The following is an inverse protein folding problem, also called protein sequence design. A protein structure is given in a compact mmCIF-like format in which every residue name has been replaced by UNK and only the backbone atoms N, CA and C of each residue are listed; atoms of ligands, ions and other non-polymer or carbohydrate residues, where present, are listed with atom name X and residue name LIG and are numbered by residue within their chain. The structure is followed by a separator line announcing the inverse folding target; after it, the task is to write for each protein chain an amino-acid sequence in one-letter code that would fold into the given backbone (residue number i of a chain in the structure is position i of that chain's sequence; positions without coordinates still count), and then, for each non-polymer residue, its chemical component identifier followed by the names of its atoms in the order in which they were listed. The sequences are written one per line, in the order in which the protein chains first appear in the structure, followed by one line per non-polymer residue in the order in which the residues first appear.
data_IF_366354031991
#
_entry.id   IF_366354031991
#
_cell.length_a   1.000
_cell.length_b   1.000
_cell.length_c   1.000
_cell.angle_alpha   90.00
_cell.angle_beta   90.00
_cell.angle_gamma   90.00
#
_symmetry.space_group_name_H-M   'P 1'
#
loop_
_entity.id
_entity.type
_entity.pdbx_description
1 polymer ?
#
# COMPACT_ATOMS: atom_id res chain seq x y z
N UNK A 1 -54.32 -10.47 26.15
CA UNK A 1 -53.26 -10.83 25.82
C UNK A 1 -52.45 -11.90 25.23
N UNK A 2 -52.34 -11.56 24.10
CA UNK A 2 -50.70 -11.67 23.36
C UNK A 2 -50.43 -12.84 22.49
N UNK A 3 -50.56 -12.60 21.31
CA UNK A 3 -50.50 -13.14 20.41
C UNK A 3 -49.04 -13.57 20.36
N UNK A 4 -48.77 -14.99 20.62
CA UNK A 4 -46.96 -15.21 20.68
C UNK A 4 -46.88 -16.06 19.28
N UNK A 5 -46.40 -14.96 18.13
CA UNK A 5 -45.60 -15.23 17.00
C UNK A 5 -44.13 -15.60 17.09
N UNK A 6 -44.12 -17.35 17.15
CA UNK A 6 -42.85 -17.82 17.25
C UNK A 6 -41.57 -17.41 15.76
N UNK A 7 -41.03 -16.52 15.95
CA UNK A 7 -40.14 -15.73 15.15
C UNK A 7 -38.81 -17.19 14.52
N UNK A 8 -39.10 -17.92 13.85
CA UNK A 8 -38.16 -18.90 13.56
C UNK A 8 -36.95 -18.06 13.21
N UNK A 9 -35.49 -17.77 13.55
CA UNK A 9 -34.32 -17.27 13.19
C UNK A 9 -34.12 -17.78 11.59
N UNK A 10 -34.42 -17.17 10.79
CA UNK A 10 -33.67 -17.47 9.34
C UNK A 10 -32.27 -16.50 9.99
N UNK A 11 -31.17 -17.79 10.04
CA UNK A 11 -30.09 -17.54 10.38
C UNK A 11 -29.53 -16.90 8.79
N UNK A 12 -28.69 -15.89 8.97
CA UNK A 12 -28.24 -14.80 8.19
C UNK A 12 -27.05 -15.42 7.97
N UNK A 13 -26.52 -15.79 7.43
CA UNK A 13 -25.70 -16.71 7.46
C UNK A 13 -24.17 -15.67 7.79
N UNK A 14 -24.16 -15.11 8.50
CA UNK A 14 -23.24 -13.52 9.18
C UNK A 14 -21.92 -15.01 9.72
N UNK A 15 -21.72 -16.35 9.63
CA UNK A 15 -20.90 -16.64 10.39
C UNK A 15 -19.24 -16.53 9.20
N UNK A 16 -19.16 -15.58 8.71
CA UNK A 16 -17.52 -15.45 8.08
C UNK A 16 -16.61 -13.98 8.76
N UNK A 17 -17.51 -13.37 9.50
CA UNK A 17 -17.01 -11.98 9.57
C UNK A 17 -17.09 -12.07 11.41
N UNK A 18 -16.87 -13.30 12.00
CA UNK A 18 -16.17 -13.51 13.57
C UNK A 18 -15.73 -14.25 13.93
N UNK A 19 -14.93 -15.00 13.33
CA UNK A 19 -13.45 -15.68 13.03
C UNK A 19 -12.61 -15.05 13.46
N UNK A 20 -12.14 -14.80 14.66
CA UNK A 20 -10.82 -14.71 15.66
C UNK A 20 -10.39 -13.09 15.16
N UNK A 21 -10.70 -12.48 16.29
CA UNK A 21 -10.34 -10.62 15.84
C UNK A 21 -8.68 -11.02 16.36
N UNK A 22 -7.91 -12.12 16.97
CA UNK A 22 -6.84 -12.02 17.24
C UNK A 22 -5.54 -12.33 15.75
N UNK A 23 -6.71 -13.53 15.04
CA UNK A 23 -6.14 -13.67 13.58
C UNK A 23 -5.97 -12.44 12.35
N UNK A 24 -7.34 -11.55 12.25
CA UNK A 24 -6.50 -9.93 11.93
C UNK A 24 -5.60 -9.50 12.38
N UNK A 25 -5.48 -9.45 13.83
CA UNK A 25 -4.43 -8.88 14.19
C UNK A 25 -2.88 -9.64 13.80
N UNK A 26 -3.11 -10.85 13.66
CA UNK A 26 -1.94 -11.28 13.48
C UNK A 26 -1.59 -11.16 11.71
N UNK A 27 -2.06 -10.77 10.68
CA UNK A 27 -1.76 -10.52 9.37
C UNK A 27 -1.57 -9.33 9.12
N UNK A 28 -2.22 -8.20 10.40
CA UNK A 28 -1.18 -6.82 10.44
C UNK A 28 0.46 -6.78 11.44
N UNK A 29 0.59 -7.75 12.24
CA UNK A 29 1.72 -7.75 12.82
C UNK A 29 2.97 -8.38 12.25
N UNK A 30 2.24 -9.69 11.06
CA UNK A 30 3.16 -10.35 10.10
C UNK A 30 3.61 -9.53 9.34
N UNK A 31 2.90 -8.41 8.97
CA UNK A 31 3.73 -7.33 7.73
C UNK A 31 4.84 -6.61 8.93
N UNK A 32 4.20 -6.02 9.58
CA UNK A 32 5.42 -5.12 10.39
C UNK A 32 6.57 -6.46 10.72
N UNK A 33 6.62 -7.34 10.79
CA UNK A 33 7.61 -7.94 11.33
C UNK A 33 8.67 -9.17 9.73
N UNK A 34 7.78 -8.69 8.53
CA UNK A 34 8.46 -9.15 7.76
C UNK A 34 9.94 -8.81 7.28
N UNK A 35 10.80 -8.95 7.71
CA UNK A 35 12.18 -8.68 7.48
C UNK A 35 12.92 -8.59 5.89
N UNK A 36 11.99 -8.50 4.85
CA UNK A 36 11.63 -7.94 3.80
C UNK A 36 12.57 -6.28 3.64
N UNK A 37 13.38 -5.95 3.44
CA UNK A 37 13.43 -4.48 3.14
C UNK A 37 13.01 -4.32 2.31
N UNK A 38 12.31 -4.63 1.10
CA UNK A 38 11.75 -4.09 0.25
C UNK A 38 9.73 -3.80 0.14
N UNK A 39 9.45 -4.01 1.39
CA UNK A 39 8.33 -4.04 2.17
C UNK A 39 7.85 -2.45 1.74
N UNK A 40 7.12 -2.24 1.69
CA UNK A 40 6.07 -0.78 0.99
C UNK A 40 6.87 0.24 -0.06
N UNK A 41 8.74 -0.04 -0.12
CA UNK A 41 9.48 0.29 -1.34
C UNK A 41 8.41 1.18 -2.52
N UNK A 42 7.85 0.39 -2.77
CA UNK A 42 6.74 0.81 -4.41
C UNK A 42 5.57 1.71 -3.76
N UNK A 43 5.37 1.32 -2.79
CA UNK A 43 3.72 2.48 -2.29
C UNK A 43 4.35 3.37 -1.88
N UNK A 44 5.55 3.94 -0.87
CA UNK A 44 6.28 5.49 -0.28
C UNK A 44 6.79 6.08 -2.01
N UNK A 45 7.19 5.07 -3.39
CA UNK A 45 7.80 5.90 -4.02
C UNK A 45 6.89 6.38 -4.85
N UNK A 46 5.38 5.68 -5.01
CA UNK A 46 4.29 5.91 -5.29
C UNK A 46 3.10 7.40 -5.00
N UNK A 47 3.55 6.96 -3.40
CA UNK A 47 3.13 8.16 -2.27
C UNK A 47 4.12 9.03 -2.77
N UNK A 48 5.64 9.76 -2.84
CA UNK A 48 6.04 10.57 -3.28
C UNK A 48 5.61 11.05 -4.95
N UNK A 49 5.41 10.41 -5.50
CA UNK A 49 4.91 10.49 -7.26
C UNK A 49 3.72 11.39 -7.34
N UNK A 50 2.71 10.85 -6.14
CA UNK A 50 1.25 11.41 -6.08
C UNK A 50 1.60 12.90 -5.63
N UNK A 51 2.57 12.48 -4.23
CA UNK A 51 2.32 13.90 -3.47
C UNK A 51 3.19 15.31 -4.43
N UNK A 52 3.97 14.81 -4.93
CA UNK A 52 4.69 15.88 -5.52
C UNK A 52 4.55 16.29 -7.13
N UNK A 53 3.07 15.76 -7.17
CA UNK A 53 2.59 16.52 -8.45
C UNK A 53 3.27 15.77 -9.81
N UNK A 54 3.54 14.30 -9.92
CA UNK A 54 4.08 13.52 -10.82
C UNK A 54 3.92 13.27 -12.12
N UNK A 55 3.00 13.71 -12.61
CA UNK A 55 2.44 13.78 -13.62
C UNK A 55 3.03 15.48 -14.40
N UNK A 56 3.58 15.88 -14.11
CA UNK A 56 4.30 17.44 -14.29
C UNK A 56 6.06 17.08 -14.09
N UNK A 57 6.21 15.91 -13.52
CA UNK A 57 7.78 16.01 -13.38
C UNK A 57 8.59 16.28 -14.85
N UNK A 58 9.50 16.76 -15.17
CA UNK A 58 10.19 16.27 -16.35
C UNK A 58 10.93 15.30 -16.63
N UNK A 59 10.70 14.32 -16.44
CA UNK A 59 11.33 12.63 -16.37
C UNK A 59 10.22 11.86 -15.54
N UNK A 60 9.49 10.94 -15.62
CA UNK A 60 8.34 9.93 -14.63
C UNK A 60 8.19 9.16 -15.62
N UNK A 61 9.51 8.64 -16.03
CA UNK A 61 9.66 7.37 -16.83
C UNK A 61 10.20 5.91 -15.94
N UNK A 62 8.63 5.39 -16.45
CA UNK A 62 8.22 4.30 -15.75
C UNK A 62 7.80 4.06 -14.39
N UNK A 63 7.78 4.91 -13.79
CA UNK A 63 6.59 5.66 -12.65
C UNK A 63 5.46 5.16 -12.52
N UNK A 64 4.57 4.65 -11.89
CA UNK A 64 3.09 3.99 -12.13
C UNK A 64 2.64 3.22 -12.98
N UNK A 65 3.96 2.38 -13.60
CA UNK A 65 4.02 1.23 -14.62
C UNK A 65 4.05 0.36 -13.29
N UNK A 66 2.62 -1.07 -13.45
CA UNK A 66 2.53 -1.77 -12.87
C UNK A 66 3.37 -2.96 -13.33
N UNK A 67 3.24 -2.91 -14.77
CA UNK A 67 4.90 -4.27 -15.26
C UNK A 67 5.79 -4.08 -14.93
N UNK A 68 6.20 -2.86 -14.31
CA UNK A 68 7.92 -2.40 -14.07
C UNK A 68 8.42 -2.51 -12.75
N UNK A 69 9.43 -3.29 -12.10
CA UNK A 69 10.04 -3.04 -11.09
C UNK A 69 9.91 -1.57 -10.66
N UNK A 70 10.09 -1.52 -9.62
CA UNK A 70 10.22 0.31 -9.06
C UNK A 70 11.88 0.34 -9.16
N UNK A 71 12.70 -0.62 -8.88
CA UNK A 71 14.04 -0.02 -9.60
C UNK A 71 14.51 0.30 -10.37
N UNK A 72 13.84 0.25 -11.96
CA UNK A 72 14.20 0.12 -13.32
C UNK A 72 13.32 1.94 -13.22
N UNK A 73 12.43 2.78 -12.55
CA UNK A 73 12.18 3.65 -12.98
C UNK A 73 12.96 4.67 -12.86
N UNK A 74 12.71 6.00 -13.02
CA UNK A 74 13.60 7.27 -13.53
C UNK A 74 14.20 7.45 -11.65
N UNK A 75 15.46 7.37 -11.75
CA UNK A 75 16.14 8.42 -10.29
C UNK A 75 16.24 7.28 -9.55
N UNK A 76 15.70 6.30 -9.73
CA UNK A 76 15.60 4.82 -8.73
C UNK A 76 17.05 4.40 -8.59
N UNK A 77 17.66 3.92 -7.37
CA UNK A 77 18.94 3.10 -7.35
C UNK A 77 18.78 1.91 -7.08
N UNK A 78 18.88 0.83 -6.83
CA UNK A 78 18.83 -0.13 -5.99
C UNK A 78 20.01 -1.17 -5.82
N UNK A 79 20.42 -1.60 -4.75
CA UNK A 79 21.08 -2.78 -4.82
C UNK A 79 20.61 -4.17 -4.04
N UNK A 80 20.81 -5.52 -4.46
CA UNK A 80 20.09 -6.48 -4.09
C UNK A 80 18.72 -6.58 -4.66
N UNK A 81 17.96 -5.22 -5.77
CA UNK A 81 16.71 -5.23 -5.84
C UNK A 81 16.58 -3.99 -4.71
N UNK A 82 17.01 -3.86 -3.88
CA UNK A 82 16.81 -2.73 -2.26
C UNK A 82 16.62 -1.42 -2.75
N UNK A 83 15.87 -0.72 -2.42
CA UNK A 83 15.97 1.00 -2.99
C UNK A 83 17.10 1.07 -2.09
N UNK A 84 18.25 1.98 -2.66
CA UNK A 84 19.54 2.50 -1.86
C UNK A 84 19.21 3.74 -2.54
N UNK A 85 18.93 4.52 -3.45
CA UNK A 85 18.55 5.73 -3.55
C UNK A 85 17.98 5.89 -4.28
N UNK A 86 17.81 7.40 -4.34
CA UNK A 86 16.62 8.30 -5.17
C UNK A 86 17.10 9.72 -5.69
N UNK A 87 17.34 9.83 -6.90
CA UNK A 87 18.02 11.21 -7.31
C UNK A 87 16.92 11.75 -8.53
N UNK A 88 15.73 12.36 -8.32
CA UNK A 88 14.88 13.21 -8.99
C UNK A 88 15.37 14.92 -8.95
N UNK A 89 17.10 15.22 -8.82
CA UNK A 89 17.28 16.43 -8.75
C UNK A 89 16.73 17.13 -10.35
N UNK A 90 16.63 18.22 -10.11
CA UNK A 90 16.32 19.31 -11.37
C UNK A 90 14.90 18.43 -12.53
N UNK A 91 14.26 17.68 -11.81
CA UNK A 91 12.84 16.88 -12.41
C UNK A 91 11.88 17.51 -11.63
N UNK A 92 11.75 19.33 -12.21
CA UNK A 92 10.03 19.74 -11.61
C UNK A 92 9.55 19.24 -10.22
N UNK A 93 10.20 18.56 -9.61
CA UNK A 93 8.75 18.17 -8.50
C UNK A 93 8.37 19.43 -7.51
N UNK A 94 7.25 19.59 -7.42
CA UNK A 94 6.21 20.53 -6.84
C UNK A 94 4.89 19.62 -6.14
N UNK A 95 4.69 20.73 -4.95
CA UNK A 95 3.68 20.22 -3.77
C UNK A 95 4.66 19.73 -2.67
N UNK A 96 3.65 18.98 -1.66
CA UNK A 96 4.20 18.09 -0.43
C UNK A 96 4.95 16.68 -0.75
N UNK A 97 6.18 16.89 -0.03
CA UNK A 97 6.88 15.27 0.55
C UNK A 97 5.76 14.52 0.86
N UNK A 98 5.90 13.62 0.64
CA UNK A 98 4.74 12.66 2.27
C UNK A 98 5.96 12.13 3.18
N UNK A 99 4.99 12.86 4.17
CA UNK A 99 5.32 12.75 5.62
C UNK A 99 4.56 10.99 6.44
N UNK A 100 5.13 10.60 6.73
CA UNK A 100 5.22 8.77 7.13
C UNK A 100 5.50 9.16 8.89
#
# INVERSE_FOLDING_TARGET
EELGHKLKPKALNISKEFENPCGQFQLLVSELTDGNPRKFERASLEAIYEGTTGQNWTNSSGWMNVTVDHCQWYGITCDDRVVIGIDLRDNNMSGQFPVY
#
